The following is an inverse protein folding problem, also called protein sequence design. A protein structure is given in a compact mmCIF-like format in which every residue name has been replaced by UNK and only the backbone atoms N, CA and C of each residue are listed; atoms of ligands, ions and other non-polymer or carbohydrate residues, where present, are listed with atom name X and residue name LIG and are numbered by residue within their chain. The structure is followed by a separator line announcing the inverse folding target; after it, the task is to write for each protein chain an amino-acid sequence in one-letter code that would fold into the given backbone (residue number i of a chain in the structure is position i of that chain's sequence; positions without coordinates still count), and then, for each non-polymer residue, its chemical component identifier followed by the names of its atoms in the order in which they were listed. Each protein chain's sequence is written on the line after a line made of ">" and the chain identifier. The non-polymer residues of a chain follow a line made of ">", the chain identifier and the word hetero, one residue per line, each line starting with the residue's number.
data_IF_656702224703
#
_entry.id   IF_656702224703
#
_cell.length_a   1.000
_cell.length_b   1.000
_cell.length_c   1.000
_cell.angle_alpha   90.00
_cell.angle_beta   90.00
_cell.angle_gamma   90.00
#
_symmetry.space_group_name_H-M   'P 1'
#
loop_
_entity.id
_entity.type
_entity.pdbx_description
1 polymer ?
#
# COMPACT_ATOMS: atom_id res chain seq x y z
N UNK A 1 8.42 -14.21 -6.93
CA UNK A 1 7.98 -13.59 -7.44
C UNK A 1 7.70 -12.19 -6.55
N UNK A 2 8.48 -10.94 -6.78
CA UNK A 2 8.42 -9.60 -5.93
C UNK A 2 7.18 -9.14 -6.39
N UNK A 3 6.49 -8.77 -5.72
CA UNK A 3 4.75 -8.67 -5.96
C UNK A 3 4.83 -6.58 -5.17
N UNK A 4 4.94 -6.08 -6.68
CA UNK A 4 4.92 -4.47 -6.73
C UNK A 4 3.49 -4.18 -7.04
N UNK A 5 2.62 -3.19 -6.53
CA UNK A 5 1.74 -2.30 -6.53
C UNK A 5 1.90 -0.76 -6.49
N UNK A 6 1.55 0.10 -7.35
CA UNK A 6 1.12 1.28 -7.01
C UNK A 6 0.14 2.13 -6.94
N UNK A 7 -0.33 2.81 -6.02
CA UNK A 7 -1.55 3.74 -6.02
C UNK A 7 -1.25 5.13 -5.53
N UNK A 8 -2.33 5.56 -6.44
CA UNK A 8 -1.88 7.04 -6.55
C UNK A 8 -3.51 7.83 -6.75
N UNK A 9 -4.03 8.66 -5.32
CA UNK A 9 -4.82 9.02 -5.28
C UNK A 9 -4.93 10.42 -5.12
N UNK A 10 -6.04 10.99 -6.15
CA UNK A 10 -6.21 12.44 -6.20
C UNK A 10 -7.25 12.93 -5.58
N UNK A 11 -7.73 13.53 -4.71
CA UNK A 11 -8.88 14.11 -4.17
C UNK A 11 -9.29 15.75 -4.43
N UNK A 12 -10.24 16.12 -4.87
CA UNK A 12 -10.87 17.16 -5.41
C UNK A 12 -12.22 17.97 -4.78
N UNK A 13 -12.49 18.91 -4.42
CA UNK A 13 -14.08 19.42 -4.35
C UNK A 13 -14.96 20.36 -4.69
N UNK A 14 -14.14 20.28 -5.88
CA UNK A 14 -15.05 21.30 -7.17
C UNK A 14 -15.86 20.50 -7.86
N UNK A 15 -16.85 20.57 -8.66
CA UNK A 15 -17.84 20.09 -9.50
C UNK A 15 -16.56 19.58 -10.96
N UNK A 16 -16.49 18.17 -11.37
CA UNK A 16 -16.13 17.65 -12.84
C UNK A 16 -14.47 17.95 -12.14
N UNK A 17 -14.25 18.28 -11.65
CA UNK A 17 -12.79 18.26 -11.34
C UNK A 17 -11.88 17.04 -11.56
N UNK A 18 -12.23 16.04 -11.39
CA UNK A 18 -11.25 14.66 -11.90
C UNK A 18 -11.74 14.11 -13.05
N UNK A 19 -11.95 15.42 -13.98
CA UNK A 19 -12.17 14.95 -15.56
C UNK A 19 -11.20 14.74 -16.11
N UNK A 20 -10.94 14.26 -17.68
CA UNK A 20 -10.16 14.15 -18.26
C UNK A 20 -9.32 12.94 -18.44
N UNK A 21 -8.35 12.94 -18.59
CA UNK A 21 -7.71 11.64 -19.01
C UNK A 21 -7.33 11.50 -17.59
N UNK A 22 -6.95 10.17 -17.17
CA UNK A 22 -6.45 9.11 -15.37
C UNK A 22 -4.50 9.68 -16.19
N UNK A 23 -4.52 10.51 -15.32
CA UNK A 23 -2.63 10.31 -15.41
C UNK A 23 -2.52 9.32 -14.76
N UNK A 24 -1.23 8.58 -14.70
CA UNK A 24 -0.57 7.89 -13.90
C UNK A 24 1.07 8.16 -13.93
N UNK A 25 1.13 9.14 -12.89
CA UNK A 25 2.45 9.21 -12.35
C UNK A 25 3.90 8.44 -12.49
N UNK A 26 4.89 8.82 -12.96
CA UNK A 26 5.93 7.67 -12.98
C UNK A 26 6.20 7.30 -11.08
N UNK A 27 6.96 6.06 -11.10
CA UNK A 27 7.43 5.48 -9.75
C UNK A 27 8.55 6.80 -9.54
N UNK A 28 8.54 7.41 -8.40
CA UNK A 28 9.69 7.85 -7.99
C UNK A 28 10.72 6.35 -7.06
N UNK A 29 11.72 6.00 -7.67
CA UNK A 29 12.49 4.94 -7.20
C UNK A 29 13.76 5.23 -6.41
N UNK A 30 13.57 6.54 -6.11
CA UNK A 30 14.91 7.18 -5.67
C UNK A 30 14.91 6.79 -3.91
N UNK A 31 15.92 5.87 -3.26
CA UNK A 31 15.85 5.65 -2.12
C UNK A 31 15.96 7.07 -1.22
N UNK A 32 14.70 7.05 0.23
CA UNK A 32 14.77 8.29 0.68
C UNK A 32 15.18 8.02 2.24
N UNK A 33 16.27 7.49 2.43
CA UNK A 33 16.64 7.15 3.85
C UNK A 33 16.20 7.11 4.83
N UNK A 34 14.96 6.07 4.51
CA UNK A 34 13.91 5.03 5.34
C UNK A 34 13.76 4.14 5.35
N UNK A 35 13.06 3.32 5.95
CA UNK A 35 13.36 1.82 5.91
C UNK A 35 12.31 0.96 6.69
N UNK A 36 11.39 0.23 6.55
CA UNK A 36 10.66 -0.89 6.83
C UNK A 36 11.05 -2.29 6.92
N UNK A 37 9.99 -2.87 7.98
CA UNK A 37 10.06 -3.98 7.41
C UNK A 37 9.54 -4.89 6.34
N UNK A 38 9.83 -5.49 5.88
CA UNK A 38 8.89 -6.39 4.47
C UNK A 38 8.64 -7.67 5.22
N UNK A 39 7.71 -7.88 4.11
CA UNK A 39 7.21 -9.58 3.92
C UNK A 39 5.89 -9.44 3.32
N UNK A 40 5.57 -10.51 2.16
CA UNK A 40 4.41 -10.79 1.43
C UNK A 40 4.05 -11.99 1.14
N UNK A 41 2.36 -12.63 1.45
CA UNK A 41 2.32 -13.67 1.30
C UNK A 41 0.75 -13.76 0.81
N UNK A 42 0.70 -14.60 -0.57
CA UNK A 42 -0.91 -14.84 -0.44
C UNK A 42 -1.56 -16.21 0.10
N UNK A 43 -0.87 -16.64 1.23
CA UNK A 43 -1.44 -17.86 1.71
C UNK A 43 -1.91 -17.89 2.56
N UNK A 44 -2.49 -16.63 3.64
CA UNK A 44 -2.54 -16.29 4.71
C UNK A 44 -2.90 -15.21 5.02
N UNK A 45 -4.11 -15.06 5.53
CA UNK A 45 -4.88 -13.74 6.25
C UNK A 45 -4.48 -13.09 7.16
N UNK A 46 -2.82 -13.89 7.94
CA UNK A 46 -3.27 -13.69 9.50
C UNK A 46 -1.93 -12.82 9.20
N UNK A 47 -0.88 -11.71 10.02
CA UNK A 47 -0.50 -10.80 10.18
C UNK A 47 1.63 -11.82 9.77
N UNK A 48 2.35 -11.01 8.88
CA UNK A 48 3.34 -12.23 7.86
C UNK A 48 4.47 -11.71 9.44
N UNK A 49 5.71 -12.70 9.49
CA UNK A 49 6.57 -12.26 10.15
C UNK A 49 7.82 -11.85 8.99
N UNK A 50 8.14 -10.44 9.30
CA UNK A 50 9.22 -9.82 8.56
C UNK A 50 10.12 -11.39 7.94
N UNK A 51 10.24 -10.69 6.99
CA UNK A 51 11.62 -11.90 6.19
C UNK A 51 12.64 -10.73 5.68
N UNK A 52 12.70 -9.55 5.85
CA UNK A 52 13.53 -8.26 5.85
C UNK A 52 13.26 -6.88 6.26
N UNK A 53 14.07 -5.83 5.70
CA UNK A 53 13.72 -4.86 5.50
C UNK A 53 13.70 -4.37 4.09
N UNK A 54 13.29 -3.17 3.59
CA UNK A 54 12.95 -2.66 2.48
C UNK A 54 13.71 -0.72 2.46
N UNK A 55 14.41 -0.87 1.82
CA UNK A 55 14.48 0.96 1.41
C UNK A 55 13.10 1.16 0.83
N UNK A 56 12.90 2.65 0.95
CA UNK A 56 11.55 3.35 1.45
C UNK A 56 12.05 4.19 0.33
N UNK A 57 11.36 4.66 -0.80
CA UNK A 57 11.74 5.39 -2.05
C UNK A 57 10.58 6.64 -2.46
N UNK A 58 11.18 7.36 -3.09
CA UNK A 58 10.16 8.82 -3.00
C UNK A 58 9.71 9.57 -1.99
N UNK A 59 8.59 9.67 -1.58
CA UNK A 59 7.93 9.86 -0.55
C UNK A 59 6.96 9.44 0.23
N UNK A 60 7.10 8.19 0.19
CA UNK A 60 7.02 7.05 1.59
C UNK A 60 8.08 7.32 2.81
N UNK A 61 7.14 7.29 3.99
CA UNK A 61 7.78 7.70 4.91
C UNK A 61 6.88 6.85 6.37
N UNK A 62 6.07 6.14 5.82
CA UNK A 62 5.49 5.62 6.93
C UNK A 62 5.40 3.95 6.73
N UNK A 63 5.54 2.65 7.46
CA UNK A 63 5.50 1.71 7.45
C UNK A 63 3.99 0.89 7.49
N UNK A 64 3.37 0.37 7.04
CA UNK A 64 2.37 -0.22 6.95
C UNK A 64 2.36 -1.91 7.39
N UNK A 65 1.22 -2.67 7.81
CA UNK A 65 1.33 -4.08 8.07
C UNK A 65 -0.01 -4.69 7.84
N UNK A 66 -0.53 -5.00 7.24
CA UNK A 66 -1.89 -5.14 6.33
C UNK A 66 -2.07 -6.70 5.93
N UNK A 67 -3.09 -7.21 6.82
CA UNK A 67 -3.57 -8.60 6.21
C UNK A 67 -5.15 -8.97 6.20
N UNK A 68 -5.47 -9.45 5.61
CA UNK A 68 -6.75 -10.13 5.63
C UNK A 68 -7.09 -10.53 4.06
N UNK A 69 -8.00 -10.21 3.46
CA UNK A 69 -8.43 -10.78 2.04
C UNK A 69 -8.63 -9.92 1.22
N UNK A 70 -8.05 -10.05 0.19
CA UNK A 70 -8.44 -9.11 -0.84
C UNK A 70 -8.93 -9.66 -2.36
N UNK A 71 -9.28 -8.86 -3.08
CA UNK A 71 -9.97 -8.89 -4.80
C UNK A 71 -10.28 -8.30 -5.17
N UNK A 72 -9.93 -8.11 -6.39
CA UNK A 72 -10.83 -7.04 -7.74
C UNK A 72 -12.75 -7.43 -7.73
N UNK A 73 -13.34 -6.25 -7.37
CA UNK A 73 -14.74 -5.91 -7.51
C UNK A 73 -15.19 -7.33 -8.70
N UNK A 74 -16.06 -8.34 -8.28
CA UNK A 74 -16.70 -9.43 -9.16
C UNK A 74 -15.34 -10.44 -9.33
N UNK A 75 -14.63 -10.72 -8.75
CA UNK A 75 -13.42 -11.90 -8.00
C UNK A 75 -13.66 -12.54 -7.05
N UNK A 76 -13.03 -13.91 -6.52
CA UNK A 76 -13.19 -14.53 -5.38
C UNK A 76 -11.84 -13.60 -4.27
N UNK A 77 -12.34 -13.16 -3.44
CA UNK A 77 -11.57 -12.96 -2.10
C UNK A 77 -10.18 -13.55 -1.70
N UNK A 78 -8.99 -13.35 -1.93
CA UNK A 78 -7.99 -14.25 -1.89
C UNK A 78 -7.31 -14.27 -0.51
N UNK A 79 -6.40 -14.59 0.17
CA UNK A 79 -5.67 -14.13 1.72
C UNK A 79 -4.38 -13.66 1.38
N UNK A 80 -4.20 -12.28 1.63
CA UNK A 80 -2.81 -11.80 1.60
C UNK A 80 -2.66 -11.31 3.12
N UNK A 81 -0.97 -11.00 3.38
CA UNK A 81 -0.46 -10.38 4.26
C UNK A 81 0.87 -9.62 3.61
N UNK A 82 1.00 -8.41 4.25
CA UNK A 82 2.17 -7.72 3.97
C UNK A 82 2.76 -6.74 5.09
N UNK A 83 3.66 -6.26 5.05
CA UNK A 83 4.53 -4.92 5.83
C UNK A 83 5.26 -4.48 4.61
N UNK A 84 5.55 -3.25 4.24
CA UNK A 84 6.08 -2.02 2.96
C UNK A 84 5.73 -0.66 3.47
N UNK A 85 6.78 0.14 2.97
CA UNK A 85 6.84 1.77 2.63
C UNK A 85 5.24 1.99 2.41
N UNK A 86 4.80 3.03 2.71
CA UNK A 86 4.36 3.75 2.14
C UNK A 86 3.84 5.30 2.69
N UNK A 87 3.13 5.89 1.75
CA UNK A 87 3.00 7.61 2.06
C UNK A 87 2.12 7.42 3.45
N UNK A 88 1.64 8.72 4.40
CA UNK A 88 1.40 8.58 5.28
C UNK A 88 -0.29 8.68 5.09
N UNK A 89 -1.21 9.24 3.81
CA UNK A 89 -1.84 9.28 3.31
C UNK A 89 -2.82 7.99 3.03
N UNK A 90 -2.13 7.10 2.90
CA UNK A 90 -2.11 5.69 2.70
C UNK A 90 -3.20 5.24 3.85
N UNK A 91 -2.61 5.77 4.58
CA UNK A 91 -2.74 5.36 6.07
C UNK A 91 -4.11 6.01 6.54
N UNK A 92 -4.18 7.42 6.46
CA UNK A 92 -5.66 8.10 6.84
C UNK A 92 -6.46 7.71 5.70
N UNK A 93 -6.36 7.48 4.61
CA UNK A 93 -7.55 7.55 2.89
C UNK A 93 -7.56 6.31 2.52
N UNK A 94 -7.52 5.08 3.74
CA UNK A 94 -7.64 3.51 2.84
C UNK A 94 -9.14 3.34 2.57
N UNK A 95 -8.94 3.64 1.25
CA UNK A 95 -9.87 3.64 0.43
C UNK A 95 -9.85 2.56 -0.67
N UNK A 96 -9.70 1.64 -1.39
CA UNK A 96 -9.24 0.92 -2.27
C UNK A 96 -10.66 0.56 -3.12
N UNK A 97 -10.31 1.79 -4.18
CA UNK A 97 -11.22 2.44 -5.13
C UNK A 97 -11.25 1.16 -6.14
N UNK A 98 -10.41 0.59 -6.55
CA UNK A 98 -10.65 -0.78 -7.61
C UNK A 98 -10.33 -2.49 -6.77
N UNK A 99 -10.24 -2.35 -5.41
CA UNK A 99 -9.69 -3.90 -4.97
C UNK A 99 -10.70 -3.75 -3.37
N UNK A 100 -11.50 -4.91 -3.02
CA UNK A 100 -12.36 -5.14 -1.96
C UNK A 100 -11.80 -5.75 -0.98
N UNK A 101 -10.98 -5.00 0.33
CA UNK A 101 -10.10 -5.37 1.13
C UNK A 101 -11.27 -5.51 2.41
N UNK A 102 -11.03 -7.29 2.99
CA UNK A 102 -11.74 -7.25 3.44
C UNK A 102 -10.40 -7.72 4.97
N UNK A 103 -10.19 -6.89 5.49
CA UNK A 103 -9.13 -6.24 6.40
C UNK A 103 -9.33 -6.99 7.78
N UNK A 104 -8.06 -7.79 8.55
CA UNK A 104 -8.04 -8.26 9.70
C UNK A 104 -7.20 -7.28 10.62
N UNK A 105 -6.23 -6.72 9.66
CA UNK A 105 -5.47 -5.81 10.27
C UNK A 105 -4.94 -4.64 8.98
N UNK A 106 -5.41 -3.87 9.94
CA UNK A 106 -3.89 -2.60 9.18
C UNK A 106 -3.55 -1.69 10.36
N UNK A 107 -2.41 -1.73 10.69
CA UNK A 107 -1.56 -1.10 11.37
C UNK A 107 -0.53 -0.23 10.92
N UNK A 108 -0.33 1.16 11.01
CA UNK A 108 0.45 2.19 10.16
C UNK A 108 1.38 2.53 11.12
N UNK A 109 2.60 2.60 11.09
CA UNK A 109 3.92 3.26 12.31
C UNK A 109 4.71 4.60 10.97
N UNK A 110 5.68 5.45 11.71
CA UNK A 110 6.28 5.92 11.44
C UNK A 110 7.85 5.51 10.44
N UNK A 111 8.06 5.42 9.59
CA UNK A 111 9.22 4.55 8.84
C UNK A 111 10.56 4.70 9.84
N UNK A 112 11.37 3.57 9.85
CA UNK A 112 12.94 4.05 10.70
C UNK A 112 13.34 4.93 9.83
N UNK A 113 14.78 5.75 10.18
CA UNK A 113 15.28 6.09 9.25
C UNK A 113 16.36 5.22 9.47
N UNK A 114 17.34 5.16 7.88
CA UNK A 114 18.93 4.29 7.69
C UNK A 114 20.21 5.28 8.78
#
# INVERSE_FOLDING_TARGET
>A
SVFSFWISTTCCDSDFCNTGDVEVPAVDETPNAYKCDECYTDKSSDSCTPTGEVECTGKQNTCTSSSGKAGIPGDTLRPYSLKACVTQDYCELFHSAATQVHGNELLCGPAKKL
#
